data_IF_234763906472
#
_entry.id   IF_234763906472
#
_cell.length_a   1.000
_cell.length_b   1.000
_cell.length_c   1.000
_cell.angle_alpha   90.00
_cell.angle_beta   90.00
_cell.angle_gamma   90.00
#
_symmetry.space_group_name_H-M   'P 1'
#
loop_
_entity.id
_entity.type
_entity.pdbx_description
1 polymer ?
#
# COMPACT_ATOMS: atom_id res chain seq x y z
N UNK A 1 20.54 1.23 -14.40
CA UNK A 1 19.21 2.17 -14.41
C UNK A 1 18.47 1.95 -12.32
N UNK A 2 19.28 2.32 -11.84
CA UNK A 2 18.68 3.04 -10.52
C UNK A 2 17.45 3.26 -10.27
N UNK A 3 16.27 2.42 -10.00
CA UNK A 3 15.18 2.91 -9.67
C UNK A 3 14.61 3.57 -8.57
N UNK A 4 14.59 5.26 -8.68
CA UNK A 4 14.87 5.66 -7.57
C UNK A 4 14.04 5.28 -6.10
N UNK A 5 14.53 4.80 -5.06
CA UNK A 5 14.13 5.00 -4.07
C UNK A 5 13.16 5.66 -3.36
N UNK A 6 11.85 5.09 -2.76
CA UNK A 6 10.80 5.96 -2.43
C UNK A 6 10.62 6.31 -0.82
N UNK A 7 11.68 7.42 -0.17
CA UNK A 7 12.45 8.11 0.98
C UNK A 7 10.83 7.87 1.71
N UNK A 8 10.44 7.27 2.79
CA UNK A 8 9.47 7.41 3.81
C UNK A 8 9.82 8.72 4.95
N UNK A 9 8.72 9.41 4.93
CA UNK A 9 7.41 9.49 4.82
C UNK A 9 6.99 10.15 3.24
N UNK A 10 5.85 9.20 2.57
CA UNK A 10 5.52 10.42 1.61
C UNK A 10 4.33 9.32 1.45
N UNK A 11 3.14 10.57 0.48
CA UNK A 11 1.88 9.85 -0.42
C UNK A 11 2.16 9.81 -1.67
N UNK A 12 1.84 8.85 -2.33
CA UNK A 12 1.71 8.75 -3.52
C UNK A 12 0.19 8.58 -4.26
N UNK A 13 -0.01 8.84 -5.56
CA UNK A 13 -0.99 8.62 -6.17
C UNK A 13 -0.38 8.05 -7.54
N UNK A 14 -1.27 6.72 -8.03
CA UNK A 14 -1.12 5.47 -8.96
C UNK A 14 -2.58 5.79 -9.74
N UNK A 15 -2.60 6.39 -10.78
CA UNK A 15 -3.49 7.27 -11.81
C UNK A 15 -3.79 5.67 -12.91
N UNK A 16 -4.96 5.50 -13.59
CA UNK A 16 -4.80 5.05 -14.76
C UNK A 16 -6.45 4.19 -14.96
N UNK A 17 -6.98 3.62 -16.19
CA UNK A 17 -7.84 2.92 -16.61
C UNK A 17 -8.40 1.45 -15.48
N UNK A 18 -9.39 0.71 -15.29
CA UNK A 18 -9.20 -0.89 -14.94
C UNK A 18 -7.81 -1.44 -16.01
N UNK A 19 -7.38 -2.31 -15.68
CA UNK A 19 -6.65 -3.67 -15.88
C UNK A 19 -4.83 -2.83 -16.48
N UNK A 20 -4.82 -1.41 -16.46
CA UNK A 20 -3.75 -0.79 -16.57
C UNK A 20 -2.33 -1.21 -15.68
N UNK A 21 -2.49 -2.16 -14.78
CA UNK A 21 -1.16 -2.80 -14.20
C UNK A 21 -1.26 -2.07 -12.80
N UNK A 22 -1.96 -1.30 -12.37
CA UNK A 22 -2.00 -0.15 -11.10
C UNK A 22 -1.30 -1.41 -10.10
N UNK A 23 -2.32 -2.37 -10.04
CA UNK A 23 -2.43 -3.25 -8.46
C UNK A 23 -0.99 -4.00 -8.21
N UNK A 24 -0.74 -4.42 -10.11
CA UNK A 24 0.75 -5.16 -10.41
C UNK A 24 1.80 -3.91 -9.98
N UNK A 25 1.35 -3.36 -9.95
CA UNK A 25 3.12 -1.86 -10.17
C UNK A 25 3.30 -1.54 -8.46
N UNK A 26 1.43 -1.64 -7.68
CA UNK A 26 2.07 -1.32 -5.77
C UNK A 26 2.81 -3.07 -5.48
N UNK A 27 1.95 -3.63 -6.08
CA UNK A 27 2.76 -5.09 -5.39
C UNK A 27 4.02 -5.15 -5.63
N UNK A 28 4.85 -4.58 -7.30
CA UNK A 28 5.90 -4.51 -7.14
C UNK A 28 6.97 -3.64 -6.11
N UNK A 29 6.37 -2.52 -6.32
CA UNK A 29 6.76 -2.17 -5.10
C UNK A 29 7.12 -2.43 -3.50
N UNK A 30 6.51 -2.95 -3.15
CA UNK A 30 6.36 -3.73 -2.12
C UNK A 30 7.54 -5.01 -2.49
N UNK A 31 7.23 -5.54 -2.92
CA UNK A 31 8.19 -6.81 -3.13
C UNK A 31 9.56 -6.71 -3.61
N UNK A 32 9.21 -5.36 -3.98
CA UNK A 32 11.42 -4.88 -4.63
C UNK A 32 11.75 -4.08 -3.05
N UNK A 33 11.11 -4.05 -1.77
CA UNK A 33 11.13 -3.03 -0.72
C UNK A 33 11.69 -1.59 -1.38
N UNK A 34 11.31 -1.21 -2.30
CA UNK A 34 11.44 0.55 -2.79
C UNK A 34 11.40 1.31 -2.14
N UNK A 35 10.40 1.17 -0.95
CA UNK A 35 10.16 2.20 0.24
C UNK A 35 11.44 1.99 0.98
N UNK A 36 12.12 3.20 1.67
CA UNK A 36 12.91 2.60 2.47
C UNK A 36 12.80 4.47 3.42
N UNK A 37 13.16 4.40 4.78
CA UNK A 37 13.32 2.91 5.56
C UNK A 37 11.72 1.80 5.14
N UNK A 38 11.80 0.75 5.02
CA UNK A 38 10.71 0.08 5.05
C UNK A 38 9.55 -0.29 5.89
N UNK A 39 8.34 -0.11 5.65
CA UNK A 39 7.36 -0.34 6.42
C UNK A 39 7.14 -1.40 7.54
N UNK A 40 6.89 -1.63 8.84
CA UNK A 40 7.09 -2.98 9.30
C UNK A 40 5.50 -3.50 9.28
N UNK A 41 4.33 -2.58 9.10
CA UNK A 41 2.94 -3.00 9.25
C UNK A 41 2.59 -2.44 7.48
N UNK A 42 1.62 -3.23 6.66
CA UNK A 42 1.21 -2.82 5.48
C UNK A 42 -0.10 -3.31 5.61
N UNK A 43 -0.88 -2.16 5.69
CA UNK A 43 -2.95 -2.23 5.30
C UNK A 43 -3.07 -1.85 4.29
N UNK A 44 -3.83 -2.86 3.40
CA UNK A 44 -4.52 -2.94 2.13
C UNK A 44 -5.69 -2.90 2.06
N UNK A 45 -6.62 -1.45 1.99
CA UNK A 45 -7.37 -1.01 1.79
C UNK A 45 -7.56 -1.53 0.92
N UNK A 46 -9.17 -2.18 -0.04
CA UNK A 46 -9.24 -2.55 -1.28
C UNK A 46 -11.30 -2.43 -1.80
N UNK A 47 -11.44 -2.17 -2.98
CA UNK A 47 -12.73 -1.55 -3.02
C UNK A 47 -13.26 -3.32 -4.04
N UNK A 48 -12.54 -3.78 -4.14
CA UNK A 48 -12.74 -5.20 -4.90
C UNK A 48 -11.61 -5.99 -4.67
N UNK A 49 -12.39 -7.22 -4.28
CA UNK A 49 -11.43 -8.54 -3.53
C UNK A 49 -10.73 -8.71 -5.19
N UNK A 50 -9.30 -9.15 -5.27
CA UNK A 50 -8.81 -9.99 -6.28
C UNK A 50 -7.85 -11.14 -5.28
N UNK A 51 -7.94 -12.19 -6.52
CA UNK A 51 -7.37 -13.49 -5.77
C UNK A 51 -5.30 -13.11 -5.76
N UNK A 52 -5.13 -12.06 -6.22
CA UNK A 52 -3.59 -11.66 -6.33
C UNK A 52 -2.96 -11.40 -4.90
N UNK A 53 -4.17 -11.28 -4.08
CA UNK A 53 -3.86 -10.89 -2.48
C UNK A 53 -3.71 -12.63 -1.40
N UNK A 54 -3.88 -13.35 -1.98
CA UNK A 54 -3.36 -14.74 -1.54
C UNK A 54 -1.88 -15.21 -1.75
N UNK A 55 -1.32 -14.85 -2.31
CA UNK A 55 0.24 -14.65 -2.81
C UNK A 55 1.08 -13.44 -2.29
N UNK A 56 0.57 -12.79 -1.28
CA UNK A 56 1.15 -11.70 -0.35
C UNK A 56 0.69 -12.08 1.19
N UNK A 57 2.06 -12.69 2.13
CA UNK A 57 2.11 -13.31 3.27
C UNK A 57 1.98 -11.58 4.64
N UNK A 58 2.72 -10.80 3.83
CA UNK A 58 2.82 -9.43 4.37
C UNK A 58 2.25 -8.86 4.91
N UNK A 59 0.87 -8.61 4.05
CA UNK A 59 -0.11 -7.36 4.29
C UNK A 59 -1.71 -7.87 5.04
N UNK A 60 -1.70 -6.58 5.47
CA UNK A 60 -3.38 -6.80 6.38
C UNK A 60 -4.43 -6.12 5.14
N UNK A 61 -5.17 -7.09 4.76
CA UNK A 61 -5.91 -6.88 3.58
C UNK A 61 -7.76 -6.74 4.21
N UNK A 62 -7.84 -5.10 3.82
CA UNK A 62 -9.22 -4.54 4.49
C UNK A 62 -10.47 -4.10 3.16
N UNK A 63 -11.23 -4.83 2.85
CA UNK A 63 -12.38 -4.04 2.30
C UNK A 63 -12.54 -3.00 2.86
N UNK A 64 -12.36 -2.37 2.04
CA UNK A 64 -12.97 -0.46 2.50
C UNK A 64 -12.32 -0.14 3.02
N UNK A 65 -12.41 1.22 4.16
CA UNK A 65 -11.85 2.01 4.63
C UNK A 65 -11.92 1.11 6.42
N UNK A 66 -11.12 0.37 7.03
CA UNK A 66 -11.55 0.33 8.41
C UNK A 66 -12.18 1.25 9.57
N UNK A 67 -12.90 1.22 10.21
CA UNK A 67 -14.11 1.82 10.95
C UNK A 67 -13.29 2.44 12.29
N UNK A 68 -11.99 1.73 12.33
CA UNK A 68 -11.08 1.77 13.34
C UNK A 68 -9.85 2.03 12.83
N UNK A 69 -10.12 2.49 11.48
CA UNK A 69 -8.18 3.13 11.22
C UNK A 69 -7.46 3.91 12.39
N UNK A 70 -7.68 4.83 13.05
CA UNK A 70 -7.03 5.62 13.79
C UNK A 70 -6.19 4.75 14.94
N UNK A 71 -6.79 3.37 15.46
CA UNK A 71 -6.56 2.31 16.13
C UNK A 71 -5.49 1.68 15.75
N UNK A 72 -5.57 1.72 14.25
CA UNK A 72 -4.81 0.30 13.25
C UNK A 72 -3.85 0.81 13.03
N UNK A 73 -3.75 2.14 13.09
CA UNK A 73 -2.68 2.60 12.17
C UNK A 73 -1.70 3.58 13.26
N UNK A 74 -1.82 3.57 14.46
CA UNK A 74 -1.60 4.85 15.36
C UNK A 74 -1.02 6.31 14.47
N UNK A 75 -1.87 6.41 13.31
CA UNK A 75 -1.38 7.24 11.98
C UNK A 75 -1.97 8.53 13.00
N UNK A 76 -1.16 9.14 13.70
CA UNK A 76 -1.43 10.72 13.98
C UNK A 76 -1.59 11.40 12.79
N UNK A 77 -2.64 10.87 11.76
CA UNK A 77 -3.13 12.76 11.16
C UNK A 77 -3.38 13.64 11.78
N UNK A 78 -2.15 14.03 12.22
CA UNK A 78 -1.97 15.61 12.97
C UNK A 78 -2.99 16.07 11.57
N UNK A 79 -4.25 16.70 12.38
CA UNK A 79 -5.26 17.76 11.89
C UNK A 79 -3.86 19.04 11.84
N UNK A 80 -4.08 18.92 10.38
CA UNK A 80 -3.52 20.74 9.99
C UNK A 80 -4.47 21.86 10.74
#
# INVERSE_FOLDING_TARGET
MEFPNLKHPFSMMICGPSNSGKTFFVRRILETKLIKPFPNKIIWCYGIYQKLFEKMSDIEFHEGIPSDVENITNALIHNR
#
